data_IF_970684185911
#
_entry.id   IF_970684185911
#
_cell.length_a   1.000
_cell.length_b   1.000
_cell.length_c   1.000
_cell.angle_alpha   90.00
_cell.angle_beta   90.00
_cell.angle_gamma   90.00
#
_symmetry.space_group_name_H-M   'P 1'
#
loop_
_entity.id
_entity.type
_entity.pdbx_description
1 polymer ?
#
# COMPACT_ATOMS: atom_id res chain seq x y z
N UNK A 1 41.34 -27.90 -1.74
CA UNK A 1 40.04 -27.13 -0.92
C UNK A 1 40.31 -26.16 -0.29
N UNK A 2 41.25 -26.51 0.78
CA UNK A 2 41.02 -25.17 2.01
C UNK A 2 42.00 -23.82 1.33
N UNK A 3 43.21 -24.37 -0.01
CA UNK A 3 43.43 -22.81 0.14
C UNK A 3 42.60 -22.10 -1.23
N UNK A 4 41.26 -23.06 -1.55
CA UNK A 4 40.14 -21.62 -2.20
C UNK A 4 39.38 -21.03 -1.19
N UNK A 5 39.00 -22.08 -0.03
CA UNK A 5 38.42 -21.50 0.81
C UNK A 5 39.00 -20.47 1.59
N UNK A 6 40.22 -20.52 2.03
CA UNK A 6 40.61 -19.49 2.73
C UNK A 6 40.71 -17.86 1.80
N UNK A 7 41.06 -18.07 0.84
CA UNK A 7 40.93 -17.14 -0.34
C UNK A 7 39.97 -16.28 -0.46
N UNK A 8 38.63 -16.86 -0.76
CA UNK A 8 37.39 -16.42 -0.52
C UNK A 8 36.81 -15.74 0.56
N UNK A 9 37.21 -16.45 1.93
CA UNK A 9 37.48 -15.77 3.34
C UNK A 9 38.03 -14.49 3.59
N UNK A 10 39.32 -14.51 2.96
CA UNK A 10 40.11 -12.95 2.84
C UNK A 10 39.34 -11.82 1.85
N UNK A 11 38.79 -12.28 0.75
CA UNK A 11 38.04 -11.99 -0.13
C UNK A 11 36.91 -11.10 0.16
N UNK A 12 36.28 -11.70 1.01
CA UNK A 12 34.82 -11.68 1.86
C UNK A 12 34.70 -10.63 2.81
N UNK A 13 35.86 -10.97 3.52
CA UNK A 13 36.51 -10.06 4.77
C UNK A 13 36.48 -8.77 4.19
N UNK A 14 37.34 -8.39 3.14
CA UNK A 14 37.89 -7.14 2.65
C UNK A 14 36.49 -6.20 2.46
N UNK A 15 35.83 -7.16 1.45
CA UNK A 15 34.53 -6.80 0.86
C UNK A 15 33.68 -6.57 2.25
N UNK A 16 33.23 -6.84 2.90
CA UNK A 16 32.06 -6.69 4.36
C UNK A 16 32.86 -5.46 5.13
N UNK A 17 34.29 -5.37 5.28
CA UNK A 17 35.28 -4.51 5.62
C UNK A 17 34.85 -3.02 5.14
N UNK A 18 34.99 -3.63 3.60
CA UNK A 18 34.78 -1.83 3.06
C UNK A 18 33.25 -1.34 2.99
N UNK A 19 32.48 -2.62 3.11
CA UNK A 19 31.00 -1.78 3.08
C UNK A 19 30.36 -1.41 4.60
N UNK A 20 31.41 -1.82 5.65
CA UNK A 20 31.04 -1.42 7.21
C UNK A 20 31.62 -0.22 7.58
N UNK A 21 33.08 0.38 6.70
CA UNK A 21 33.67 1.17 6.97
C UNK A 21 32.99 2.23 6.44
N UNK A 22 32.09 2.03 4.83
CA UNK A 22 31.38 2.65 3.65
C UNK A 22 30.32 3.48 4.82
N UNK A 23 29.69 2.78 5.83
CA UNK A 23 28.26 2.92 6.22
C UNK A 23 28.74 3.61 7.96
N UNK A 24 29.95 2.90 8.55
CA UNK A 24 29.94 3.76 10.01
C UNK A 24 30.90 5.06 9.83
N UNK A 25 31.48 4.89 8.84
CA UNK A 25 32.68 6.24 9.09
C UNK A 25 32.39 7.10 8.10
N UNK A 26 31.14 6.94 7.17
CA UNK A 26 30.62 8.67 6.86
C UNK A 26 29.59 9.06 7.57
N UNK A 27 29.36 8.05 8.68
CA UNK A 27 28.24 8.68 9.58
C UNK A 27 28.90 9.46 10.48
N UNK A 28 29.76 9.61 10.97
CA UNK A 28 30.57 9.53 12.48
C UNK A 28 31.98 11.17 12.62
N UNK A 29 32.24 10.98 10.95
CA UNK A 29 34.22 12.08 11.46
C UNK A 29 33.55 13.38 9.95
N UNK A 30 33.81 14.57 10.49
CA UNK A 30 34.79 14.99 9.32
C UNK A 30 35.99 14.59 8.97
N UNK A 31 36.55 15.02 8.07
CA UNK A 31 37.93 15.37 7.79
C UNK A 31 39.16 14.25 8.13
N UNK A 32 39.50 13.16 7.38
CA UNK A 32 40.76 12.91 6.81
C UNK A 32 40.72 12.56 5.66
N UNK A 33 42.16 13.37 5.29
CA UNK A 33 42.34 13.21 3.85
C UNK A 33 43.73 11.91 4.17
N UNK A 34 43.66 11.27 2.83
CA UNK A 34 44.29 10.45 2.34
C UNK A 34 44.07 8.81 1.92
N UNK A 35 44.07 8.82 0.80
CA UNK A 35 45.06 8.86 -0.61
C UNK A 35 44.61 8.72 -2.23
N UNK A 36 44.78 9.09 -2.56
CA UNK A 36 44.69 8.77 -4.28
C UNK A 36 44.88 7.28 -4.65
N UNK A 37 43.59 7.04 -4.79
CA UNK A 37 43.43 5.77 -6.28
C UNK A 37 42.40 5.72 -7.09
N UNK A 38 42.28 6.05 -8.42
CA UNK A 38 41.30 5.45 -9.38
C UNK A 38 39.92 6.30 -9.74
N UNK A 39 39.82 7.38 -10.37
CA UNK A 39 38.60 7.48 -11.29
C UNK A 39 38.21 6.48 -12.27
N UNK A 40 36.85 5.81 -11.16
CA UNK A 40 36.10 4.67 -11.91
C UNK A 40 34.71 5.17 -11.88
N UNK A 41 34.98 6.31 -12.38
CA UNK A 41 33.27 7.39 -12.34
C UNK A 41 32.43 6.78 -14.09
N UNK A 42 31.89 5.47 -13.64
CA UNK A 42 30.99 5.19 -14.59
C UNK A 42 29.91 4.35 -13.01
N UNK A 43 29.33 5.27 -12.80
CA UNK A 43 28.73 5.77 -10.79
C UNK A 43 28.19 4.26 -11.04
N UNK A 44 28.22 3.00 -10.76
CA UNK A 44 27.44 2.10 -9.47
C UNK A 44 27.32 3.12 -9.11
N UNK A 45 26.04 4.01 -8.55
CA UNK A 45 25.89 4.81 -7.43
C UNK A 45 25.81 3.47 -5.97
N UNK A 46 26.53 3.99 -5.24
CA UNK A 46 26.59 2.85 -3.97
C UNK A 46 25.45 3.14 -3.48
N UNK A 47 24.70 1.64 -3.09
CA UNK A 47 23.28 1.54 -2.81
C UNK A 47 22.72 1.47 -1.69
N UNK A 48 22.88 3.55 -1.40
CA UNK A 48 23.17 3.89 0.12
C UNK A 48 21.94 3.94 0.24
N UNK A 49 21.56 3.25 1.41
CA UNK A 49 20.07 3.43 2.57
C UNK A 49 19.26 4.73 2.88
N UNK A 50 20.22 5.99 2.61
CA UNK A 50 19.77 6.97 2.97
C UNK A 50 18.49 7.65 2.61
N UNK A 51 17.82 7.89 3.09
CA UNK A 51 16.29 8.53 2.33
C UNK A 51 16.78 9.36 0.82
N UNK A 52 16.17 8.89 0.01
CA UNK A 52 16.01 9.15 -1.16
C UNK A 52 15.62 10.77 -1.51
N UNK A 53 16.12 11.65 -2.25
CA UNK A 53 15.52 13.00 -2.20
C UNK A 53 13.96 13.17 -3.11
N UNK A 54 12.93 13.10 -2.71
CA UNK A 54 11.80 13.44 -3.28
C UNK A 54 11.75 14.16 -4.54
N UNK A 55 10.48 13.53 -5.20
CA UNK A 55 10.13 14.89 -5.99
C UNK A 55 9.87 16.34 -5.98
N UNK A 56 9.25 16.17 -4.60
CA UNK A 56 8.72 17.81 -4.15
C UNK A 56 9.04 17.90 -2.38
N UNK A 57 9.84 18.64 -1.82
CA UNK A 57 9.70 19.19 -0.64
C UNK A 57 8.84 18.36 0.33
N UNK A 58 9.21 17.53 1.19
CA UNK A 58 8.32 17.53 2.13
C UNK A 58 7.44 17.76 2.87
N UNK A 59 6.38 17.96 2.72
CA UNK A 59 5.34 19.03 3.78
C UNK A 59 5.00 18.09 5.18
N UNK A 60 5.14 16.54 5.23
CA UNK A 60 4.42 16.18 6.05
C UNK A 60 6.13 15.10 6.70
N UNK A 61 6.45 15.52 8.19
CA UNK A 61 7.23 14.42 8.62
C UNK A 61 7.19 13.48 9.43
N UNK A 62 5.75 12.96 9.18
CA UNK A 62 6.00 11.43 9.74
C UNK A 62 4.16 11.23 9.30
N UNK A 63 3.89 9.61 8.75
CA UNK A 63 2.68 9.21 8.38
C UNK A 63 1.95 7.92 9.39
N UNK A 64 1.31 8.28 9.81
CA UNK A 64 0.18 7.14 10.25
C UNK A 64 -0.49 6.25 9.11
N UNK A 65 0.02 5.08 8.73
CA UNK A 65 -0.72 4.44 8.43
C UNK A 65 -1.67 3.33 8.84
N UNK A 66 -2.88 3.11 8.67
CA UNK A 66 -4.09 2.23 9.35
C UNK A 66 -4.64 1.59 7.89
N UNK A 67 -4.00 0.35 8.15
CA UNK A 67 -5.16 -0.90 7.08
C UNK A 67 -5.99 -2.01 7.89
N UNK A 68 -7.45 -1.35 7.45
CA UNK A 68 -8.05 -2.33 8.42
C UNK A 68 -9.00 -3.60 7.68
N UNK A 69 -7.93 -4.84 7.80
CA UNK A 69 -8.72 -5.62 7.68
C UNK A 69 -9.58 -6.36 8.45
N UNK A 70 -10.87 -6.77 8.02
CA UNK A 70 -11.85 -6.79 8.69
C UNK A 70 -13.04 -5.89 9.34
N UNK A 71 -12.54 -4.46 8.82
CA UNK A 71 -13.11 -3.22 9.21
C UNK A 71 -14.15 -3.36 8.56
N UNK A 72 -15.06 -2.06 8.94
CA UNK A 72 -16.24 -1.62 8.05
C UNK A 72 -16.08 -1.29 6.56
N UNK A 73 -17.18 -1.72 6.25
CA UNK A 73 -17.07 -1.52 4.69
C UNK A 73 -17.01 -0.16 4.04
N UNK A 74 -16.02 0.14 3.40
CA UNK A 74 -16.23 1.94 3.06
C UNK A 74 -17.09 1.85 2.16
N UNK A 75 -17.85 0.85 1.19
CA UNK A 75 -18.91 1.27 0.65
C UNK A 75 -20.15 1.42 1.28
N UNK A 76 -20.06 0.58 2.48
CA UNK A 76 -21.59 1.12 3.07
C UNK A 76 -20.84 2.27 3.80
N UNK A 77 -19.93 3.08 3.99
CA UNK A 77 -19.43 3.95 4.92
C UNK A 77 -19.76 5.54 4.05
N UNK A 78 -19.30 5.11 2.77
CA UNK A 78 -18.69 6.87 2.30
C UNK A 78 -19.28 6.68 0.46
N UNK A 79 -20.02 5.40 -0.13
CA UNK A 79 -20.52 5.55 -1.10
C UNK A 79 -21.67 5.01 -1.31
N UNK A 80 -22.93 6.06 -1.50
CA UNK A 80 -24.20 5.81 -1.67
C UNK A 80 -24.98 5.39 -2.58
N UNK A 81 -25.25 4.20 -2.66
CA UNK A 81 -25.70 3.05 -3.65
C UNK A 81 -27.40 3.45 -4.20
N UNK A 82 -27.58 4.21 -4.46
CA UNK A 82 -29.00 4.54 -5.20
C UNK A 82 -29.71 3.66 -6.26
N UNK A 83 -29.15 2.91 -7.06
CA UNK A 83 -29.70 2.37 -7.71
C UNK A 83 -29.46 0.89 -7.02
N UNK A 84 -28.69 -0.13 -5.98
CA UNK A 84 -29.00 -1.34 -5.10
C UNK A 84 -30.07 -1.11 -3.95
N UNK A 85 -30.09 0.35 -3.67
CA UNK A 85 -31.43 0.95 -2.74
C UNK A 85 -32.82 0.46 -3.75
N UNK A 86 -32.92 0.71 -4.92
CA UNK A 86 -34.17 0.55 -6.08
C UNK A 86 -34.36 -0.75 -5.92
N UNK A 87 -33.30 -1.61 -6.26
CA UNK A 87 -33.12 -2.91 -6.57
C UNK A 87 -33.41 -3.72 -5.02
N UNK A 88 -33.60 -3.10 -4.31
CA UNK A 88 -33.67 -3.84 -3.22
C UNK A 88 -35.13 -5.18 -2.56
N UNK A 89 -34.94 -6.28 -2.32
CA UNK A 89 -35.86 -7.69 -2.78
C UNK A 89 -36.14 -8.07 -3.80
N UNK A 90 -34.82 -7.57 -4.97
CA UNK A 90 -35.57 -8.08 -6.82
C UNK A 90 -34.45 -9.10 -6.77
N UNK A 91 -34.37 -9.79 -7.65
CA UNK A 91 -33.56 -10.65 -8.43
C UNK A 91 -32.45 -10.20 -9.10
N UNK A 92 -31.18 -10.19 -8.48
CA UNK A 92 -30.19 -10.23 -9.34
C UNK A 92 -30.44 -10.45 -10.98
N UNK A 93 -30.20 -8.79 -11.75
CA UNK A 93 -30.77 -8.48 -12.87
C UNK A 93 -29.58 -9.40 -14.13
N UNK A 94 -28.01 -9.25 -13.40
CA UNK A 94 -26.95 -9.99 -14.46
C UNK A 94 -26.94 -11.16 -13.92
N UNK A 95 -25.77 -11.31 -14.84
CA UNK A 95 -24.65 -13.26 -14.41
C UNK A 95 -24.25 -12.85 -13.16
N UNK A 96 -24.49 -13.72 -12.48
CA UNK A 96 -24.52 -14.36 -11.52
C UNK A 96 -23.18 -15.09 -10.97
N UNK A 97 -22.42 -15.88 -12.28
CA UNK A 97 -21.51 -16.32 -12.36
C UNK A 97 -20.06 -15.14 -12.81
N UNK A 98 -20.24 -13.70 -13.43
CA UNK A 98 -19.34 -13.25 -14.30
C UNK A 98 -18.80 -12.28 -12.00
N UNK A 99 -20.03 -11.76 -11.42
CA UNK A 99 -19.83 -11.67 -9.96
C UNK A 99 -18.94 -12.33 -9.37
N UNK A 100 -18.49 -13.96 -9.59
CA UNK A 100 -17.80 -14.45 -8.72
C UNK A 100 -18.26 -15.60 -8.20
N UNK A 101 -19.48 -15.59 -7.95
CA UNK A 101 -20.50 -16.67 -6.94
C UNK A 101 -20.38 -17.71 -8.36
N UNK A 102 -19.98 -19.37 -7.61
CA UNK A 102 -19.59 -20.51 -7.88
C UNK A 102 -21.28 -21.18 -8.09
N UNK A 103 -22.09 -20.40 -6.85
CA UNK A 103 -23.32 -21.49 -6.21
C UNK A 103 -24.41 -20.70 -6.76
N UNK A 104 -24.87 -20.78 -7.62
CA UNK A 104 -26.01 -20.23 -8.32
C UNK A 104 -27.73 -21.04 -7.62
N UNK A 105 -27.26 -22.20 -7.26
CA UNK A 105 -28.60 -22.71 -6.93
C UNK A 105 -29.64 -22.12 -6.01
N UNK A 106 -28.58 -20.72 -5.04
CA UNK A 106 -29.75 -20.35 -3.86
C UNK A 106 -29.13 -18.90 -4.43
N UNK A 107 -29.50 -18.08 -5.26
CA UNK A 107 -29.50 -16.71 -5.23
C UNK A 107 -30.06 -15.85 -5.03
N UNK A 108 -29.71 -15.15 -3.97
CA UNK A 108 -30.99 -14.22 -2.67
C UNK A 108 -31.21 -13.48 -3.51
N UNK A 109 -32.21 -12.45 -3.02
CA UNK A 109 -32.42 -10.99 -3.30
C UNK A 109 -31.34 -9.74 -3.09
N UNK A 110 -31.41 -8.82 -4.02
CA UNK A 110 -30.45 -8.10 -4.12
C UNK A 110 -30.55 -7.25 -2.62
N UNK A 111 -29.93 -7.05 -1.90
CA UNK A 111 -30.22 -6.15 -0.41
C UNK A 111 -29.52 -5.11 -0.53
N UNK A 112 -30.46 -4.10 -0.41
CA UNK A 112 -30.24 -2.58 -0.23
C UNK A 112 -29.11 -2.09 0.82
N UNK A 113 -28.33 -0.63 0.58
CA UNK A 113 -27.68 -0.13 1.89
C UNK A 113 -28.57 -0.13 3.42
N UNK A 114 -27.63 -0.71 4.21
CA UNK A 114 -28.51 -0.93 6.03
C UNK A 114 -28.34 0.52 6.16
N UNK A 115 -27.66 1.97 5.81
CA UNK A 115 -27.42 3.31 6.60
C UNK A 115 -27.96 3.98 5.93
N UNK A 116 -28.42 5.26 6.14
CA UNK A 116 -28.79 6.43 5.65
C UNK A 116 -27.21 7.42 5.09
N UNK A 117 -27.26 8.06 3.82
CA UNK A 117 -26.22 9.03 4.22
C UNK A 117 -26.82 10.40 3.86
N UNK A 118 -26.03 11.20 4.22
CA UNK A 118 -25.76 12.81 4.62
C UNK A 118 -25.15 13.45 3.81
N UNK A 119 -24.97 14.39 2.98
CA UNK A 119 -23.67 15.28 2.73
C UNK A 119 -23.38 16.23 3.89
N UNK A 120 -22.13 16.17 4.10
CA UNK A 120 -21.50 16.57 5.61
C UNK A 120 -20.60 18.14 4.95
N UNK A 121 -19.87 18.89 5.69
CA UNK A 121 -19.60 19.54 5.21
C UNK A 121 -19.69 20.56 4.17
N UNK A 122 -18.76 21.51 3.86
CA UNK A 122 -18.46 22.49 2.41
C UNK A 122 -18.26 21.74 1.40
N UNK A 123 -17.27 20.51 1.67
CA UNK A 123 -17.03 19.56 0.09
C UNK A 123 -18.48 19.02 0.05
N UNK A 124 -19.39 18.70 1.20
CA UNK A 124 -20.52 18.10 0.55
C UNK A 124 -20.31 16.69 0.49
N UNK A 125 -19.68 15.70 1.18
CA UNK A 125 -18.93 14.35 1.31
C UNK A 125 -19.90 13.56 1.76
N UNK A 126 -20.81 13.16 0.85
CA UNK A 126 -21.68 11.41 1.60
C UNK A 126 -21.17 10.59 2.94
N UNK A 127 -21.64 10.86 3.70
CA UNK A 127 -21.26 9.75 4.90
C UNK A 127 -22.39 9.20 5.56
N UNK A 128 -22.21 7.48 5.90
CA UNK A 128 -23.63 7.19 6.74
C UNK A 128 -23.39 7.61 8.08
N UNK A 129 -24.62 7.28 8.79
CA UNK A 129 -25.06 8.02 9.63
C UNK A 129 -24.89 7.34 11.10
N UNK A 130 -24.07 6.32 10.93
CA UNK A 130 -23.20 5.05 11.65
C UNK A 130 -22.23 6.16 12.17
N UNK A 131 -20.99 7.02 11.25
CA UNK A 131 -20.48 8.00 11.66
C UNK A 131 -20.20 9.20 11.99
N UNK A 132 -21.00 9.42 13.09
CA UNK A 132 -21.15 11.01 13.11
C UNK A 132 -20.05 11.96 13.65
N UNK A 133 -19.26 11.17 14.06
CA UNK A 133 -18.34 12.09 14.60
C UNK A 133 -17.48 12.32 13.56
N UNK A 134 -16.80 11.34 12.55
CA UNK A 134 -16.42 11.30 11.10
C UNK A 134 -17.02 12.65 10.57
N UNK A 135 -17.98 12.27 10.47
CA UNK A 135 -18.87 13.57 9.36
C UNK A 135 -18.52 14.68 9.69
N UNK A 136 -18.22 15.37 11.04
CA UNK A 136 -18.06 16.53 11.73
C UNK A 136 -16.53 16.99 11.46
N UNK A 137 -15.50 15.74 10.57
CA UNK A 137 -14.64 15.92 10.03
C UNK A 137 -14.29 16.50 8.89
N UNK A 138 -15.38 16.30 7.90
CA UNK A 138 -15.79 15.73 6.45
C UNK A 138 -14.74 17.02 5.67
N UNK A 139 -14.36 18.06 6.21
CA UNK A 139 -13.98 19.02 5.11
C UNK A 139 -11.91 18.85 5.75
N UNK A 140 -11.89 18.37 6.53
CA UNK A 140 -10.37 17.66 7.06
C UNK A 140 -10.34 16.32 6.24
N UNK A 141 -11.04 15.44 5.80
CA UNK A 141 -10.59 14.38 5.09
C UNK A 141 -10.64 14.31 3.52
N UNK A 142 -9.34 13.62 2.80
CA UNK A 142 -9.23 13.61 1.52
C UNK A 142 -9.53 11.77 1.27
N UNK A 143 -10.83 11.94 0.48
CA UNK A 143 -10.98 10.73 -0.07
C UNK A 143 -10.42 10.30 -1.34
N UNK A 144 -9.83 9.29 -1.32
CA UNK A 144 -9.56 8.59 -3.32
C UNK A 144 -10.11 7.76 -3.34
N UNK A 145 -10.95 8.38 -4.14
CA UNK A 145 -12.32 6.99 -5.26
C UNK A 145 -11.37 6.49 -6.19
N UNK A 146 -10.01 7.12 -6.85
CA UNK A 146 -9.49 6.33 -7.83
C UNK A 146 -8.99 5.02 -7.71
N UNK A 147 -9.05 4.26 -6.54
CA UNK A 147 -8.55 3.24 -5.81
C UNK A 147 -9.15 1.77 -6.35
N UNK A 148 -9.00 1.04 -7.50
CA UNK A 148 -9.59 -0.36 -7.94
C UNK A 148 -8.73 -1.25 -8.06
N UNK A 149 -9.24 -2.29 -7.91
CA UNK A 149 -8.75 -4.18 -8.17
C UNK A 149 -9.39 -4.98 -8.91
N UNK A 150 -9.06 -5.71 -9.78
CA UNK A 150 -9.32 -6.42 -10.93
C UNK A 150 -9.87 -8.02 -9.82
N UNK A 151 -9.92 -8.23 -8.62
CA UNK A 151 -9.93 -8.93 -8.62
C UNK A 151 -10.81 -9.39 -6.89
N UNK A 152 -12.27 -9.86 -7.08
CA UNK A 152 -13.28 -9.55 -5.83
C UNK A 152 -12.95 -9.91 -4.42
N UNK A 153 -11.99 -11.35 -4.73
CA UNK A 153 -11.59 -11.56 -3.60
C UNK A 153 -10.78 -10.85 -2.21
N UNK A 154 -10.99 -10.33 -1.42
CA UNK A 154 -10.42 -10.01 -0.05
C UNK A 154 -9.12 -11.20 -0.06
N UNK A 155 -9.02 -11.79 0.08
CA UNK A 155 -7.17 -12.66 0.52
C UNK A 155 -5.95 -12.24 -0.96
N UNK A 156 -6.59 -12.44 -2.04
CA UNK A 156 -6.18 -11.68 -2.83
C UNK A 156 -5.65 -9.86 -3.18
N UNK A 157 -6.63 -9.58 -2.95
CA UNK A 157 -6.76 -8.01 -2.95
C UNK A 157 -5.34 -7.48 -1.59
N UNK A 158 -5.38 -8.27 -0.76
CA UNK A 158 -4.53 -8.46 0.37
C UNK A 158 -2.98 -8.27 -0.41
N UNK A 159 -3.01 -9.46 -1.05
CA UNK A 159 -1.71 -9.66 -1.86
C UNK A 159 -1.12 -8.46 -2.70
N UNK A 160 -2.12 -8.08 -3.22
CA UNK A 160 -2.13 -7.06 -4.18
C UNK A 160 -1.95 -5.63 -3.70
N UNK A 161 -2.23 -5.10 -2.99
CA UNK A 161 -2.19 -3.93 -1.73
C UNK A 161 -0.65 -3.47 -1.68
N UNK A 162 0.01 -5.17 -0.45
CA UNK A 162 0.87 -4.82 -0.09
C UNK A 162 1.88 -5.45 -0.57
N UNK A 163 1.95 -6.13 -2.06
CA UNK A 163 2.85 -6.48 -2.53
C UNK A 163 2.95 -6.34 -3.96
N UNK A 164 1.62 -5.68 -4.95
CA UNK A 164 1.84 -5.66 -5.75
C UNK A 164 1.62 -6.85 -6.76
N UNK A 165 1.23 -7.73 -6.32
CA UNK A 165 0.77 -9.08 -6.96
C UNK A 165 -0.48 -10.00 -6.40
N UNK A 166 -0.54 -10.87 -7.29
CA UNK A 166 -2.27 -11.87 -6.53
C UNK A 166 -2.27 -12.80 -5.60
N UNK A 167 -0.84 -13.79 -5.73
CA UNK A 167 -1.00 -14.87 -5.18
C UNK A 167 0.37 -14.59 -4.45
N UNK A 168 0.79 -15.27 -3.54
CA UNK A 168 1.74 -15.92 -2.46
C UNK A 168 2.69 -16.74 -3.24
N UNK A 169 3.67 -15.87 -2.86
CA UNK A 169 5.05 -17.23 -2.99
C UNK A 169 5.31 -16.31 -4.14
N UNK A 170 6.21 -17.01 -4.59
CA UNK A 170 6.91 -17.04 -6.37
C UNK A 170 6.50 -18.78 -6.91
N UNK A 171 6.77 -19.25 -8.13
CA UNK A 171 7.13 -20.45 -7.89
C UNK A 171 7.54 -21.14 -6.57
#
# INVERSE_FOLDING_TARGET
RDFFARTSDGLLGVALAQLLTDDLLDSRAGKLQAAEAIDASAGISAANLRPKSTHHPARATSVIQLFMNGGPSQMDLFDPKPTLNAMDGKPFPGNVEEIGNQSTSSIGVMMGGQYRFACHGESGMPIADVLPCTAELTDELCMIHSMWTDHPNHDNALYKIHSGRLFMGYP
#
